data_IF_228773243517
#
_entry.id   IF_228773243517
#
_cell.length_a   1.000
_cell.length_b   1.000
_cell.length_c   1.000
_cell.angle_alpha   90.00
_cell.angle_beta   90.00
_cell.angle_gamma   90.00
#
_symmetry.space_group_name_H-M   'P 1'
#
loop_
_entity.id
_entity.type
_entity.pdbx_description
1 polymer ?
#
# COMPACT_ATOMS: atom_id res chain seq x y z
N UNK A 1 52.90 -38.88 -35.72
CA UNK A 1 53.00 -37.62 -36.23
C UNK A 1 52.03 -36.98 -37.29
N UNK A 2 51.92 -35.78 -36.35
CA UNK A 2 50.65 -34.91 -36.85
C UNK A 2 50.62 -35.15 -38.53
N UNK A 3 49.24 -34.56 -39.01
CA UNK A 3 48.25 -33.39 -38.63
C UNK A 3 47.19 -32.81 -39.98
N UNK A 4 46.61 -32.30 -39.83
CA UNK A 4 45.87 -31.55 -40.88
C UNK A 4 44.80 -31.96 -41.35
N UNK A 5 43.22 -31.87 -41.74
CA UNK A 5 42.61 -30.18 -41.31
C UNK A 5 42.42 -30.28 -42.66
N UNK A 6 41.15 -30.11 -43.07
CA UNK A 6 40.14 -29.10 -44.31
C UNK A 6 39.43 -29.62 -44.47
N UNK A 7 37.47 -30.01 -44.14
CA UNK A 7 36.13 -30.25 -44.06
C UNK A 7 35.39 -29.25 -43.73
N UNK A 8 35.30 -27.90 -44.14
CA UNK A 8 34.87 -26.60 -43.68
C UNK A 8 34.46 -26.53 -45.59
N UNK A 9 32.97 -26.99 -46.18
CA UNK A 9 32.34 -25.87 -47.23
C UNK A 9 30.86 -26.71 -47.31
N UNK A 10 30.00 -27.36 -46.84
CA UNK A 10 28.67 -27.85 -47.27
C UNK A 10 28.40 -28.17 -46.00
N UNK A 11 27.95 -27.13 -45.33
CA UNK A 11 26.77 -27.18 -44.45
C UNK A 11 25.76 -25.58 -43.80
N UNK A 12 26.06 -24.98 -45.03
CA UNK A 12 25.50 -23.43 -45.11
C UNK A 12 23.93 -23.41 -45.22
N UNK A 13 23.17 -23.74 -45.95
CA UNK A 13 21.84 -23.80 -46.83
C UNK A 13 21.13 -25.09 -46.62
N UNK A 14 20.23 -25.19 -45.26
CA UNK A 14 19.29 -25.46 -44.57
C UNK A 14 18.09 -25.13 -43.84
N UNK A 15 18.26 -23.60 -43.52
CA UNK A 15 17.28 -23.65 -42.38
C UNK A 15 16.46 -22.06 -42.58
N UNK A 16 15.56 -22.21 -43.85
CA UNK A 16 14.94 -21.34 -43.86
C UNK A 16 13.34 -21.56 -44.72
N UNK A 17 13.33 -22.94 -44.15
CA UNK A 17 11.65 -23.28 -44.23
C UNK A 17 11.07 -24.32 -43.18
N UNK A 18 10.97 -23.39 -41.91
CA UNK A 18 9.71 -23.71 -41.41
C UNK A 18 9.15 -22.60 -40.14
N UNK A 19 8.66 -21.60 -41.23
CA UNK A 19 7.48 -20.59 -40.60
C UNK A 19 5.91 -21.55 -40.95
N UNK A 20 5.45 -21.86 -39.91
CA UNK A 20 3.82 -21.34 -40.14
C UNK A 20 2.97 -23.14 -39.64
N UNK A 21 2.01 -22.98 -38.82
CA UNK A 21 1.60 -23.43 -37.86
C UNK A 21 2.19 -23.52 -36.03
N UNK A 22 1.12 -23.02 -35.23
CA UNK A 22 -0.63 -22.97 -35.54
C UNK A 22 -0.38 -22.09 -34.28
N UNK A 23 -1.03 -20.89 -34.27
CA UNK A 23 -2.30 -20.11 -33.02
C UNK A 23 -3.16 -21.08 -32.20
N UNK A 24 -2.81 -21.74 -30.89
CA UNK A 24 -3.89 -21.89 -30.37
C UNK A 24 -4.39 -21.46 -28.65
N UNK A 25 -4.32 -20.01 -28.41
CA UNK A 25 -5.53 -19.83 -27.14
C UNK A 25 -4.54 -20.30 -25.80
N UNK A 26 -3.80 -20.07 -25.54
CA UNK A 26 -3.56 -19.81 -23.96
C UNK A 26 -5.02 -18.61 -23.81
N UNK A 27 -5.70 -19.02 -23.14
CA UNK A 27 -6.98 -18.63 -21.94
C UNK A 27 -6.20 -18.10 -20.80
N UNK A 28 -5.37 -17.24 -20.76
CA UNK A 28 -5.11 -16.02 -19.35
C UNK A 28 -6.19 -15.90 -18.96
N UNK A 29 -6.54 -16.38 -18.18
CA UNK A 29 -7.46 -16.43 -17.42
C UNK A 29 -7.37 -15.04 -16.34
N UNK A 30 -7.29 -14.19 -16.84
CA UNK A 30 -7.11 -12.87 -16.12
C UNK A 30 -8.23 -12.35 -14.61
N UNK A 31 -7.70 -13.00 -13.75
CA UNK A 31 -8.63 -12.64 -12.51
C UNK A 31 -9.17 -10.94 -13.04
N UNK A 32 -10.14 -10.61 -13.16
CA UNK A 32 -10.80 -9.28 -13.72
C UNK A 32 -10.93 -9.35 -12.01
N UNK A 33 -9.69 -8.17 -11.46
CA UNK A 33 -9.76 -7.11 -10.69
C UNK A 33 -11.13 -6.26 -10.92
N UNK A 34 -11.86 -5.96 -10.49
CA UNK A 34 -12.73 -4.67 -10.73
C UNK A 34 -12.23 -3.65 -11.05
N UNK A 35 -12.32 -3.14 -12.54
CA UNK A 35 -11.65 -2.22 -12.90
C UNK A 35 -12.57 -1.12 -11.99
N UNK A 36 -11.75 -0.59 -10.68
CA UNK A 36 -12.18 0.30 -9.79
C UNK A 36 -12.70 1.75 -10.93
N UNK A 37 -13.23 2.12 -11.02
CA UNK A 37 -13.71 3.24 -11.77
C UNK A 37 -13.36 4.89 -10.70
N UNK A 38 -11.62 4.60 -10.96
CA UNK A 38 -11.56 5.61 -10.13
C UNK A 38 -11.47 7.42 -10.42
N UNK A 39 -12.58 7.57 -10.71
CA UNK A 39 -13.21 9.00 -10.80
C UNK A 39 -11.95 10.38 -10.33
N UNK A 40 -10.97 10.44 -11.03
CA UNK A 40 -9.86 11.70 -11.09
C UNK A 40 -10.72 12.45 -9.62
N UNK A 41 -11.67 12.69 -9.53
CA UNK A 41 -12.53 13.50 -8.06
C UNK A 41 -12.32 13.16 -6.90
N UNK A 42 -11.34 11.55 -7.26
CA UNK A 42 -11.08 10.79 -6.40
C UNK A 42 -10.89 11.50 -4.62
N UNK A 43 -11.32 10.84 -3.55
CA UNK A 43 -10.75 10.98 -1.79
C UNK A 43 -9.62 10.81 -1.92
N UNK A 44 -8.82 11.64 -1.61
CA UNK A 44 -7.32 11.60 -1.27
C UNK A 44 -7.01 11.74 0.07
N UNK A 45 -6.41 10.67 0.61
CA UNK A 45 -6.14 10.29 1.62
C UNK A 45 -5.41 10.98 2.00
N UNK A 46 -5.20 11.53 3.58
CA UNK A 46 -4.85 12.52 4.17
C UNK A 46 -3.98 11.38 5.28
N UNK A 47 -4.43 10.61 5.83
CA UNK A 47 -3.73 10.03 6.62
C UNK A 47 -4.81 8.45 7.30
N UNK A 48 -3.99 7.58 7.27
CA UNK A 48 -4.84 6.06 7.86
C UNK A 48 -3.94 5.64 8.88
N UNK A 49 -4.62 4.87 9.81
CA UNK A 49 -4.57 3.88 10.80
C UNK A 49 -5.03 2.73 10.82
N UNK A 50 -4.63 1.29 10.64
CA UNK A 50 -4.74 0.34 10.41
C UNK A 50 -4.55 -0.85 11.85
N UNK A 51 -5.37 -1.20 12.32
CA UNK A 51 -5.29 -2.25 12.93
C UNK A 51 -5.20 -4.15 12.37
N UNK A 52 -5.41 -4.93 13.09
CA UNK A 52 -6.32 -6.16 12.56
C UNK A 52 -7.33 -6.60 12.24
N UNK A 53 -8.54 -5.56 12.89
CA UNK A 53 -9.75 -5.63 13.37
C UNK A 53 -10.09 -4.01 12.51
N UNK A 54 -9.66 -2.91 12.19
CA UNK A 54 -10.39 -1.99 11.94
C UNK A 54 -9.35 -1.07 10.77
N UNK A 55 -9.54 -0.17 10.37
CA UNK A 55 -9.06 0.79 9.80
C UNK A 55 -10.06 2.50 9.64
N UNK A 56 -8.94 3.51 10.48
CA UNK A 56 -9.84 4.89 10.46
C UNK A 56 -8.72 5.68 9.55
N UNK A 57 -9.18 6.38 8.61
CA UNK A 57 -8.58 7.17 7.46
C UNK A 57 -9.56 8.34 7.52
N UNK A 58 -8.58 9.47 7.80
CA UNK A 58 -9.27 11.07 6.62
C UNK A 58 -8.91 10.77 5.64
N UNK A 59 -10.00 11.76 4.92
CA UNK A 59 -9.99 12.07 3.48
C UNK A 59 -10.72 13.54 3.09
N UNK A 60 -10.06 13.72 1.97
CA UNK A 60 -10.42 15.33 1.57
C UNK A 60 -11.35 14.98 0.21
N UNK A 61 -12.26 15.53 -0.07
CA UNK A 61 -12.48 15.58 -1.29
C UNK A 61 -12.12 16.42 -2.29
N UNK A 62 -12.15 16.52 -3.65
CA UNK A 62 -12.13 17.39 -4.39
C UNK A 62 -12.57 18.65 -4.56
N UNK A 63 -13.68 19.28 -4.01
CA UNK A 63 -14.74 20.16 -3.43
C UNK A 63 -13.95 20.93 -2.13
N UNK A 64 -12.80 19.65 -1.34
CA UNK A 64 -12.46 20.19 -0.02
C UNK A 64 -13.14 20.30 1.59
N UNK A 65 -13.85 18.96 0.89
CA UNK A 65 -14.55 18.87 2.22
C UNK A 65 -14.19 17.56 2.81
N UNK A 66 -14.22 17.14 4.43
CA UNK A 66 -13.19 16.45 4.92
C UNK A 66 -14.12 14.89 5.49
N UNK A 67 -13.83 13.93 5.10
CA UNK A 67 -14.59 13.00 6.25
C UNK A 67 -13.49 12.12 6.70
N UNK A 68 -13.97 11.61 8.06
CA UNK A 68 -12.89 10.51 8.53
C UNK A 68 -14.07 8.88 8.39
N UNK A 69 -13.16 7.91 7.80
CA UNK A 69 -13.69 6.62 7.55
C UNK A 69 -13.47 5.70 8.40
N UNK A 70 -14.43 4.83 8.50
CA UNK A 70 -14.23 3.79 9.66
C UNK A 70 -14.40 2.48 8.88
N UNK A 71 -13.20 1.32 8.69
CA UNK A 71 -13.58 0.28 7.75
C UNK A 71 -13.49 -1.05 8.61
N UNK A 72 -13.86 -2.11 8.71
CA UNK A 72 -13.55 -3.39 9.09
C UNK A 72 -13.24 -4.19 8.19
N UNK A 73 -11.82 -4.93 7.90
CA UNK A 73 -11.31 -5.53 6.84
C UNK A 73 -11.34 -4.46 5.74
N UNK A 74 -12.18 -4.90 4.92
CA UNK A 74 -12.36 -3.77 3.31
C UNK A 74 -14.19 -3.11 3.51
N UNK A 75 -14.79 -3.64 4.72
CA UNK A 75 -16.37 -2.89 4.74
C UNK A 75 -16.19 -1.87 5.08
N UNK A 76 -16.38 -0.85 4.58
CA UNK A 76 -16.83 0.62 4.69
C UNK A 76 -17.82 0.40 6.28
N UNK A 77 -17.66 0.65 7.32
CA UNK A 77 -18.86 0.66 8.29
C UNK A 77 -19.49 2.06 8.65
N UNK A 78 -18.44 3.47 8.56
CA UNK A 78 -19.10 3.95 9.08
C UNK A 78 -18.38 5.27 8.52
N UNK A 79 -18.68 6.76 7.93
CA UNK A 79 -18.30 7.93 7.52
C UNK A 79 -18.92 9.07 8.04
N UNK A 80 -18.11 9.93 9.06
CA UNK A 80 -18.77 10.79 9.72
C UNK A 80 -17.91 12.18 8.40
N UNK A 81 -18.80 13.25 8.38
CA UNK A 81 -17.89 14.54 8.21
C UNK A 81 -17.49 15.32 9.02
N UNK A 82 -16.09 15.94 8.67
CA UNK A 82 -15.44 16.10 9.53
C UNK A 82 -15.29 17.89 9.31
N UNK A 83 -15.37 18.64 9.83
CA UNK A 83 -14.92 20.23 9.90
C UNK A 83 -13.53 20.80 9.79
N UNK A 84 -13.52 21.28 8.46
CA UNK A 84 -11.99 21.50 8.12
C UNK A 84 -11.23 21.45 9.48
N UNK A 85 -11.12 22.93 10.45
CA UNK A 85 -10.36 22.82 11.98
C UNK A 85 -10.57 21.58 12.51
N UNK A 86 -11.26 20.73 12.35
CA UNK A 86 -11.22 19.30 13.16
C UNK A 86 -9.76 18.46 12.32
N UNK A 87 -10.21 18.47 10.97
CA UNK A 87 -9.48 17.57 9.68
C UNK A 87 -7.77 18.32 10.55
N UNK A 88 -7.86 19.30 10.15
CA UNK A 88 -6.31 20.12 10.19
C UNK A 88 -5.65 19.65 11.58
N UNK A 89 -6.36 19.73 13.09
CA UNK A 89 -6.21 19.37 14.19
C UNK A 89 -5.95 18.03 14.09
N UNK A 90 -6.66 17.05 13.37
CA UNK A 90 -6.22 15.67 13.46
C UNK A 90 -5.11 15.60 12.33
N UNK A 91 -4.63 16.04 11.69
CA UNK A 91 -3.80 16.02 10.25
C UNK A 91 -2.60 16.33 11.20
N UNK A 92 -2.52 17.59 11.81
CA UNK A 92 -1.18 17.89 12.03
C UNK A 92 -0.98 16.97 13.42
N UNK A 93 -1.77 17.06 14.40
CA UNK A 93 -1.50 15.73 15.62
C UNK A 93 -1.23 14.38 14.84
N UNK A 94 -1.51 13.88 13.76
CA UNK A 94 -1.33 12.67 13.36
C UNK A 94 0.39 12.22 12.69
N UNK A 95 0.38 13.60 11.56
CA UNK A 95 1.84 14.49 11.22
C UNK A 95 2.76 14.31 12.02
N UNK A 96 2.80 15.08 12.95
CA UNK A 96 3.75 14.60 14.25
C UNK A 96 3.80 13.50 14.76
N UNK A 97 2.87 12.99 15.24
CA UNK A 97 3.09 11.57 15.97
C UNK A 97 4.16 10.82 14.97
N UNK A 98 3.39 10.25 13.24
CA UNK A 98 4.34 9.87 12.14
C UNK A 98 5.48 10.03 11.92
N UNK A 99 5.77 11.50 11.90
CA UNK A 99 7.61 11.89 12.03
C UNK A 99 8.64 11.74 12.98
N UNK A 100 7.75 11.25 14.42
CA UNK A 100 8.45 11.22 15.95
C UNK A 100 8.79 9.82 15.51
N UNK A 101 7.66 8.61 15.13
CA UNK A 101 7.86 7.22 15.23
C UNK A 101 8.61 6.52 13.94
N UNK A 102 8.38 7.32 13.33
CA UNK A 102 9.46 7.08 11.80
C UNK A 102 10.94 7.57 11.63
N UNK A 103 10.98 8.71 12.00
CA UNK A 103 12.48 9.09 12.12
C UNK A 103 13.01 9.78 13.57
N UNK A 104 12.32 9.57 14.71
CA UNK A 104 12.95 10.45 15.56
C UNK A 104 13.37 9.32 17.01
N UNK A 105 12.10 8.43 16.74
CA UNK A 105 13.07 7.08 17.42
C UNK A 105 13.25 5.93 16.91
N UNK A 106 14.09 5.07 17.75
CA UNK A 106 14.67 3.96 17.62
C UNK A 106 14.25 2.73 16.63
N UNK A 107 14.63 2.46 15.61
CA UNK A 107 14.36 1.53 14.40
C UNK A 107 14.30 0.35 14.99
N UNK A 108 13.10 -0.60 14.53
CA UNK A 108 12.98 -1.67 15.45
C UNK A 108 14.07 -2.76 14.47
N UNK A 109 15.04 -3.47 15.85
CA UNK A 109 15.90 -4.01 15.39
C UNK A 109 16.08 -5.87 15.09
N UNK A 110 14.86 -6.20 15.01
CA UNK A 110 14.98 -7.79 14.58
C UNK A 110 14.57 -7.87 13.36
N UNK A 111 15.02 -9.15 12.62
CA UNK A 111 14.69 -9.02 11.63
C UNK A 111 13.17 -9.36 10.97
N UNK A 112 12.32 -9.69 11.85
CA UNK A 112 10.76 -10.19 11.60
C UNK A 112 9.91 -9.06 12.35
N UNK A 113 9.53 -8.58 11.64
CA UNK A 113 8.31 -7.40 11.97
C UNK A 113 6.90 -8.15 12.07
N UNK A 114 6.14 -8.80 13.24
CA UNK A 114 4.93 -8.93 13.12
C UNK A 114 4.34 -7.74 13.67
N UNK A 115 3.96 -6.86 12.41
CA UNK A 115 2.82 -5.48 12.75
C UNK A 115 1.78 -5.49 13.35
N UNK A 116 1.58 -4.51 13.85
CA UNK A 116 0.42 -4.66 14.93
C UNK A 116 -0.68 -3.41 14.58
N UNK A 117 0.39 -2.20 14.12
CA UNK A 117 -0.83 -1.10 13.27
C UNK A 117 -0.24 -0.87 11.97
N UNK A 118 -0.80 -0.60 10.98
CA UNK A 118 -0.21 0.18 9.69
C UNK A 118 -0.59 1.10 9.69
N UNK A 119 0.20 2.47 9.74
CA UNK A 119 0.10 3.86 9.71
C UNK A 119 0.34 4.09 8.06
N UNK A 120 0.02 4.89 7.51
CA UNK A 120 0.16 5.80 5.93
C UNK A 120 -0.50 7.33 6.31
N UNK A 121 0.68 8.06 5.81
CA UNK A 121 0.52 9.64 5.80
C UNK A 121 1.28 10.13 4.21
N UNK A 122 0.03 10.65 3.92
CA UNK A 122 0.72 11.52 2.17
C UNK A 122 1.89 10.35 1.41
N UNK A 123 1.24 9.10 1.55
CA UNK A 123 1.83 7.89 0.52
C UNK A 123 3.46 7.39 1.14
N UNK A 124 3.27 7.78 2.26
CA UNK A 124 4.31 7.75 3.21
C UNK A 124 3.76 6.13 4.24
N UNK A 125 4.86 5.31 4.22
CA UNK A 125 4.39 3.93 5.30
C UNK A 125 5.01 3.59 6.53
N UNK A 126 4.22 3.50 7.54
CA UNK A 126 5.13 3.30 8.95
C UNK A 126 4.55 2.12 9.61
N UNK A 127 5.24 0.92 9.75
CA UNK A 127 4.65 -0.12 10.84
C UNK A 127 4.79 -0.11 12.05
N UNK A 128 4.13 -0.59 12.43
CA UNK A 128 4.63 -0.80 14.02
C UNK A 128 4.60 -2.20 14.63
N UNK A 129 5.94 -2.35 14.78
CA UNK A 129 5.83 -4.19 15.29
C UNK A 129 5.54 -4.15 16.98
N UNK A 130 5.13 -5.38 17.17
CA UNK A 130 4.68 -5.93 18.40
C UNK A 130 5.77 -5.87 19.39
N UNK A 131 7.07 -5.79 18.99
CA UNK A 131 7.94 -5.79 20.16
C UNK A 131 8.20 -4.14 20.20
N UNK A 132 7.49 -3.33 19.73
CA UNK A 132 7.69 -1.74 19.86
C UNK A 132 6.67 -1.48 20.63
N UNK A 133 7.04 -1.31 22.54
CA UNK A 133 5.73 -1.02 23.01
C UNK A 133 5.68 -0.22 23.01
N UNK A 134 6.82 1.61 23.46
CA UNK A 134 6.31 2.67 23.18
C UNK A 134 5.79 3.22 22.34
N UNK A 135 5.94 2.81 21.18
CA UNK A 135 5.40 3.49 19.19
C UNK A 135 3.97 2.97 19.47
N UNK A 136 3.57 1.48 20.25
CA UNK A 136 2.29 1.08 20.44
C UNK A 136 1.35 1.94 21.11
N UNK A 137 1.96 2.52 22.57
CA UNK A 137 0.96 3.28 23.15
C UNK A 137 0.97 4.71 23.00
N UNK A 138 1.89 4.96 21.98
CA UNK A 138 1.05 6.30 21.28
C UNK A 138 0.19 6.02 20.30
N UNK A 139 0.66 5.02 19.50
CA UNK A 139 -0.89 5.00 18.55
C UNK A 139 -1.98 4.90 19.04
N UNK A 140 -1.96 4.17 20.44
CA UNK A 140 -3.29 3.63 20.74
C UNK A 140 -3.83 4.83 21.63
N UNK A 141 -3.13 5.43 21.65
CA UNK A 141 -3.67 6.80 22.52
C UNK A 141 -4.04 8.15 21.60
N UNK A 142 -3.57 8.13 20.50
CA UNK A 142 -4.09 8.92 18.90
C UNK A 142 -5.22 8.07 18.76
N UNK A 143 -5.56 7.04 18.44
CA UNK A 143 -6.27 6.07 18.30
C UNK A 143 -7.81 6.15 19.41
N UNK A 144 -7.21 5.90 20.68
CA UNK A 144 -8.34 6.26 21.66
C UNK A 144 -9.19 7.92 21.26
N UNK A 145 -8.23 8.94 21.50
CA UNK A 145 -8.72 10.30 20.94
C UNK A 145 -9.66 10.51 19.59
N UNK A 146 -9.27 9.92 18.48
CA UNK A 146 -10.25 9.87 17.40
C UNK A 146 -11.64 9.35 17.87
N UNK A 147 -11.33 7.89 18.33
CA UNK A 147 -12.20 7.56 18.59
C UNK A 147 -13.85 8.04 19.34
N UNK A 148 -12.87 8.83 20.72
CA UNK A 148 -13.69 9.42 21.64
C UNK A 148 -14.43 10.90 21.14
N UNK A 149 -13.83 11.39 19.95
CA UNK A 149 -14.69 12.04 18.91
C UNK A 149 -15.85 11.59 18.25
N UNK A 150 -15.35 10.91 17.70
CA UNK A 150 -16.39 10.06 16.58
C UNK A 150 -17.40 8.88 17.03
N UNK A 151 -16.92 8.41 18.08
CA UNK A 151 -17.95 6.73 18.47
C UNK A 151 -19.25 7.27 18.42
#
# INVERSE_FOLDING_TARGET
MMNHITKNFIFGILLLIASIIGSSSDLMAQDEKRSSNDDLRSRQVIFSVSDKREKLSLESSGSGEFSLSKYKGEDLVKVWKVDRSVAQTMDDNFADKFIRLKYEMKAFEKKACSSIFDLEMRGEVQKICKGEKEKKDIIEKLIGEIKKKFS
#
